data_IF_240492921430
#
_entry.id   IF_240492921430
#
_cell.length_a   1.000
_cell.length_b   1.000
_cell.length_c   1.000
_cell.angle_alpha   90.00
_cell.angle_beta   90.00
_cell.angle_gamma   90.00
#
_symmetry.space_group_name_H-M   'P 1'
#
loop_
_entity.id
_entity.type
_entity.pdbx_description
1 polymer ?
#
# COMPACT_ATOMS: atom_id res chain seq x y z
N UNK A 1 -12.04 -17.18 7.44
CA UNK A 1 -11.22 -16.00 8.05
C UNK A 1 -11.76 -14.95 7.16
N UNK A 2 -12.06 -14.00 7.72
CA UNK A 2 -12.04 -12.40 7.54
C UNK A 2 -11.56 -11.71 7.46
N UNK A 3 -10.43 -11.68 8.82
CA UNK A 3 -9.73 -10.73 8.92
C UNK A 3 -8.90 -9.52 7.95
N UNK A 4 -9.09 -10.09 6.73
CA UNK A 4 -8.31 -9.15 5.88
C UNK A 4 -9.22 -8.14 5.34
N UNK A 5 -10.56 -8.35 5.19
CA UNK A 5 -11.95 -8.15 4.13
C UNK A 5 -11.78 -6.26 4.00
N UNK A 6 -11.00 -5.65 5.12
CA UNK A 6 -10.88 -4.54 4.70
C UNK A 6 -9.88 -3.44 4.16
N UNK A 7 -7.98 -4.83 4.28
CA UNK A 7 -7.19 -4.49 3.68
C UNK A 7 -7.49 -4.83 1.66
N UNK A 8 -8.83 -5.97 1.99
CA UNK A 8 -8.55 -6.41 0.25
C UNK A 8 -9.88 -4.68 -0.20
N UNK A 9 -10.35 -4.05 0.01
CA UNK A 9 -11.06 -3.01 0.27
C UNK A 9 -10.32 -1.60 0.06
N UNK A 10 -9.19 -1.94 0.47
CA UNK A 10 -8.55 -0.40 0.68
C UNK A 10 -7.71 -0.94 -0.87
N UNK A 11 -6.87 -1.88 -0.85
CA UNK A 11 -6.29 -2.66 -2.19
C UNK A 11 -7.29 -2.37 -3.51
N UNK A 12 -8.47 -2.37 -3.46
CA UNK A 12 -9.50 -2.31 -4.63
C UNK A 12 -9.26 -0.97 -4.63
N UNK A 13 -9.29 0.15 -3.79
CA UNK A 13 -9.58 1.18 -3.92
C UNK A 13 -8.23 2.13 -4.90
N UNK A 14 -6.84 1.48 -3.51
CA UNK A 14 -5.99 1.81 -4.33
C UNK A 14 -5.44 1.88 -5.57
N UNK A 15 -6.23 0.20 -6.28
CA UNK A 15 -5.64 0.30 -7.25
C UNK A 15 -6.10 1.01 -8.84
N UNK A 16 -7.60 1.61 -8.27
CA UNK A 16 -8.98 2.12 -8.62
C UNK A 16 -7.94 3.76 -9.32
N UNK A 17 -7.32 4.19 -7.91
CA UNK A 17 -6.80 5.25 -7.64
C UNK A 17 -5.81 5.26 -8.68
N UNK A 18 -4.65 4.13 -8.50
CA UNK A 18 -3.25 4.01 -9.32
C UNK A 18 -3.73 4.42 -11.38
N UNK A 19 -4.55 3.12 -11.23
CA UNK A 19 -5.23 3.27 -12.43
C UNK A 19 -5.78 4.64 -13.06
N UNK A 20 -6.68 5.10 -12.31
CA UNK A 20 -6.59 6.19 -13.14
C UNK A 20 -5.60 7.46 -13.01
N UNK A 21 -4.30 7.19 -12.58
CA UNK A 21 -3.17 8.08 -12.49
C UNK A 21 -2.69 7.85 -13.53
N UNK A 22 -2.30 6.95 -13.79
CA UNK A 22 -1.79 6.52 -15.04
C UNK A 22 -2.63 6.66 -16.22
N UNK A 23 -3.45 6.52 -16.41
CA UNK A 23 -4.31 6.87 -17.64
C UNK A 23 -4.07 8.23 -17.73
N UNK A 24 -3.88 9.24 -16.79
CA UNK A 24 -3.63 10.71 -17.04
C UNK A 24 -1.95 10.68 -17.14
N UNK A 25 -1.18 9.76 -17.35
CA UNK A 25 0.41 9.80 -17.45
C UNK A 25 0.93 9.96 -16.26
N UNK A 26 0.37 9.71 -14.87
CA UNK A 26 1.06 10.11 -14.07
C UNK A 26 1.07 9.08 -12.95
N UNK A 27 2.68 8.40 -12.63
CA UNK A 27 3.33 7.28 -11.58
C UNK A 27 3.46 7.52 -10.68
N UNK A 28 2.45 7.25 -9.32
CA UNK A 28 3.04 7.24 -8.08
C UNK A 28 4.55 6.62 -8.04
N UNK A 29 5.56 7.55 -6.92
CA UNK A 29 6.71 6.62 -7.07
C UNK A 29 6.34 6.18 -5.40
N UNK A 30 5.61 6.29 -4.66
CA UNK A 30 5.38 5.62 -3.13
C UNK A 30 3.94 5.11 -2.84
N UNK A 31 3.58 4.58 -2.44
CA UNK A 31 2.53 4.50 -1.65
C UNK A 31 2.26 4.39 -0.13
N UNK A 32 1.79 5.83 0.58
CA UNK A 32 1.69 6.29 1.80
C UNK A 32 0.73 5.40 2.36
N UNK A 33 0.77 4.59 3.21
CA UNK A 33 -0.13 4.04 4.44
C UNK A 33 -0.11 4.39 6.07
N UNK A 34 -1.28 3.95 6.29
CA UNK A 34 -0.96 4.21 7.69
C UNK A 34 -0.76 2.82 8.87
N UNK A 35 -0.40 3.16 9.61
CA UNK A 35 0.49 2.33 10.53
C UNK A 35 -0.36 0.52 10.84
N UNK A 36 -1.83 0.80 10.51
CA UNK A 36 -2.50 -0.33 10.66
C UNK A 36 -1.87 -1.29 9.43
N UNK A 37 -2.31 -0.50 8.26
CA UNK A 37 -2.19 -1.05 7.00
C UNK A 37 -0.36 -1.27 6.44
N UNK A 38 0.49 -0.61 7.02
CA UNK A 38 2.05 -0.59 7.13
C UNK A 38 1.90 -2.07 7.83
N UNK A 39 1.44 -2.40 8.88
CA UNK A 39 2.04 -3.58 9.84
C UNK A 39 1.40 -5.03 9.26
N UNK A 40 -0.01 -4.66 8.57
CA UNK A 40 -0.63 -5.69 8.04
C UNK A 40 0.51 -6.07 6.36
N UNK A 41 0.75 -5.20 5.97
CA UNK A 41 1.52 -5.51 4.40
C UNK A 41 3.16 -6.16 4.88
N UNK A 42 4.07 -5.45 6.03
CA UNK A 42 4.99 -6.09 6.54
C UNK A 42 5.16 -7.48 6.71
N UNK A 43 3.70 -7.50 7.90
CA UNK A 43 3.67 -9.63 8.17
C UNK A 43 3.07 -10.15 6.97
N UNK A 44 2.68 -9.65 6.08
CA UNK A 44 2.17 -10.37 4.69
C UNK A 44 3.81 -10.77 4.03
N UNK A 45 4.22 -9.85 3.53
CA UNK A 45 5.76 -9.91 3.05
C UNK A 45 7.11 -9.90 3.73
N UNK A 46 6.87 -10.82 4.92
CA UNK A 46 7.82 -11.32 5.81
C UNK A 46 8.92 -11.81 5.67
N UNK A 47 8.31 -12.51 4.53
CA UNK A 47 9.96 -13.26 4.15
C UNK A 47 10.57 -12.17 3.02
N UNK A 48 10.02 -11.70 2.19
CA UNK A 48 10.76 -11.14 0.95
C UNK A 48 11.21 -10.25 2.08
N UNK A 49 10.70 -9.30 2.64
CA UNK A 49 11.63 -7.60 3.92
C UNK A 49 12.58 -9.06 4.74
N UNK A 50 12.76 -10.49 4.72
CA UNK A 50 14.04 -10.89 5.52
C UNK A 50 15.27 -11.21 4.55
N UNK A 51 14.47 -11.50 3.25
CA UNK A 51 15.45 -11.38 2.05
C UNK A 51 15.87 -10.00 1.99
N UNK A 52 15.46 -8.80 2.73
CA UNK A 52 16.18 -7.61 2.08
C UNK A 52 15.68 -6.92 1.08
N UNK A 53 14.52 -7.46 0.33
CA UNK A 53 13.61 -7.33 -0.60
C UNK A 53 12.83 -5.81 -0.29
N UNK A 54 12.42 -4.81 -1.09
CA UNK A 54 11.68 -4.02 -0.49
C UNK A 54 10.10 -4.40 0.00
N UNK A 55 9.34 -3.38 0.44
CA UNK A 55 7.94 -3.83 0.19
C UNK A 55 7.46 -3.16 -0.85
N UNK A 56 6.89 -4.03 -1.68
CA UNK A 56 5.80 -3.44 -2.68
C UNK A 56 4.89 -3.62 -2.57
N UNK A 57 3.70 -2.61 -3.21
CA UNK A 57 2.26 -3.20 -3.57
C UNK A 57 2.12 -2.68 -4.95
N UNK A 58 1.06 -3.29 -5.24
CA UNK A 58 0.98 -3.09 -6.57
C UNK A 58 1.92 -2.20 -7.43
N UNK A 59 3.05 -2.89 -7.09
CA UNK A 59 3.97 -1.98 -8.19
C UNK A 59 4.72 -1.06 -7.26
N UNK A 60 4.52 -0.73 -6.52
CA UNK A 60 4.74 0.84 -5.78
C UNK A 60 5.33 0.19 -3.87
N UNK A 61 6.34 1.47 -4.50
CA UNK A 61 6.61 1.28 -2.91
C UNK A 61 6.11 1.72 -1.70
N UNK A 62 5.83 0.91 -1.08
CA UNK A 62 5.18 1.24 0.00
C UNK A 62 5.93 1.92 1.71
N UNK A 63 5.62 3.06 2.20
CA UNK A 63 5.70 3.72 3.30
C UNK A 63 4.99 3.78 4.28
N UNK A 64 5.33 4.10 5.04
CA UNK A 64 4.44 4.43 6.47
C UNK A 64 4.50 5.86 6.68
N UNK A 65 3.25 6.51 7.05
CA UNK A 65 2.62 7.77 6.98
C UNK A 65 1.96 7.47 8.16
N UNK A 66 2.35 8.23 9.55
CA UNK A 66 2.03 8.58 10.61
C UNK A 66 0.85 9.35 10.75
N UNK A 67 0.86 10.49 10.02
CA UNK A 67 -0.46 11.43 9.77
C UNK A 67 -1.62 10.61 9.55
N UNK A 68 -1.44 10.09 8.66
CA UNK A 68 -2.38 9.34 8.31
C UNK A 68 -3.45 8.12 9.33
N UNK A 69 -4.62 8.19 8.99
CA UNK A 69 -5.11 7.51 9.90
C UNK A 69 -4.69 5.96 9.79
N UNK A 70 -4.81 5.02 10.76
CA UNK A 70 -4.80 3.83 10.27
C UNK A 70 -4.50 2.71 9.64
N UNK A 71 -5.84 2.99 9.19
CA UNK A 71 -6.32 2.31 7.91
C UNK A 71 -6.51 3.50 6.45
N UNK A 72 -5.45 4.31 6.16
CA UNK A 72 -5.87 5.06 5.53
C UNK A 72 -4.61 4.97 4.24
N UNK A 73 -4.84 5.16 3.26
CA UNK A 73 -3.56 5.51 2.13
C UNK A 73 -3.30 6.82 1.55
N UNK A 74 -2.52 7.04 1.09
CA UNK A 74 -2.48 8.42 0.35
C UNK A 74 -1.06 7.43 -1.35
N UNK A 75 -1.40 8.35 -2.22
CA UNK A 75 -0.25 7.80 -3.44
C UNK A 75 0.53 9.17 -3.43
N UNK A 76 1.57 9.05 -3.75
CA UNK A 76 2.58 10.10 -4.02
C UNK A 76 3.49 9.70 -5.31
N UNK A 77 3.99 11.07 -6.00
CA UNK A 77 4.67 11.03 -6.73
C UNK A 77 5.94 10.90 -6.74
#
# INVERSE_FOLDING_TARGET
>A
MKTDSWICAMLDAASAELLALEQQGQYPAELRVGSRVYDSFTSLRARELADGLPLLVLGTEVTEDRELAPAEFGLRS
#
